data_IF_165364752049
#
_entry.id   IF_165364752049
#
_cell.length_a   1.000
_cell.length_b   1.000
_cell.length_c   1.000
_cell.angle_alpha   90.00
_cell.angle_beta   90.00
_cell.angle_gamma   90.00
#
_symmetry.space_group_name_H-M   'P 1'
#
loop_
_entity.id
_entity.type
_entity.pdbx_description
1 polymer ?
#
# COMPACT_ATOMS: atom_id res chain seq x y z
N UNK A 1 -13.29 0.81 -7.52
CA UNK A 1 -12.72 -0.17 -6.77
C UNK A 1 -13.52 -1.05 -5.28
N UNK A 2 -13.53 -1.76 -5.38
CA UNK A 2 -14.07 -2.76 -4.38
C UNK A 2 -14.05 -2.32 -2.51
N UNK A 3 -12.02 -2.15 -2.71
CA UNK A 3 -11.76 -2.13 -1.62
C UNK A 3 -10.46 -0.68 -1.27
N UNK A 4 -10.00 0.25 -0.66
CA UNK A 4 -9.15 1.23 -0.54
C UNK A 4 -8.85 1.55 1.01
N UNK A 5 -7.67 1.68 1.01
CA UNK A 5 -6.89 1.28 2.15
C UNK A 5 -6.75 2.96 3.24
N UNK A 6 -6.18 4.14 2.42
CA UNK A 6 -6.31 4.61 3.16
C UNK A 6 -7.22 5.59 3.63
N UNK A 7 -8.76 6.09 2.34
CA UNK A 7 -10.06 6.55 3.32
C UNK A 7 -10.13 5.74 4.47
N UNK A 8 -10.42 4.29 4.15
CA UNK A 8 -10.90 3.63 5.40
C UNK A 8 -10.08 3.98 7.12
N UNK A 9 -8.85 4.27 6.81
CA UNK A 9 -8.10 5.10 7.81
C UNK A 9 -8.73 6.33 8.29
N UNK A 10 -8.60 6.84 7.00
CA UNK A 10 -8.78 8.16 7.51
C UNK A 10 -10.37 8.34 7.90
N UNK A 11 -11.52 7.79 7.49
CA UNK A 11 -12.91 7.48 8.07
C UNK A 11 -13.19 7.38 9.21
N UNK A 12 -12.53 6.30 9.58
CA UNK A 12 -12.29 5.59 10.80
C UNK A 12 -11.87 6.15 11.61
N UNK A 13 -10.81 7.05 12.18
CA UNK A 13 -10.55 7.90 12.65
C UNK A 13 -11.11 9.23 13.11
N UNK A 14 -11.85 9.66 11.80
CA UNK A 14 -12.87 11.00 11.94
C UNK A 14 -13.78 10.11 12.67
N UNK A 15 -14.51 9.40 12.30
CA UNK A 15 -15.57 8.82 13.09
C UNK A 15 -15.65 8.53 14.70
N UNK A 16 -14.75 8.16 15.23
CA UNK A 16 -13.45 7.86 16.08
C UNK A 16 -13.72 9.12 16.89
N UNK A 17 -12.77 10.17 16.42
CA UNK A 17 -12.72 11.74 16.62
C UNK A 17 -14.76 12.05 17.15
N UNK A 18 -15.49 12.40 16.06
CA UNK A 18 -16.92 13.02 16.17
C UNK A 18 -17.25 11.96 17.54
N UNK A 19 -17.58 10.77 17.40
CA UNK A 19 -18.08 9.59 18.80
C UNK A 19 -17.42 10.25 19.74
N UNK A 20 -15.92 10.66 20.05
CA UNK A 20 -16.05 11.14 21.19
C UNK A 20 -14.47 11.60 21.04
N UNK A 21 -14.49 13.14 21.25
CA UNK A 21 -13.31 13.85 21.10
C UNK A 21 -12.16 13.08 22.53
N UNK A 22 -10.89 13.45 22.28
CA UNK A 22 -9.95 13.72 23.26
C UNK A 22 -9.60 14.47 23.79
N UNK A 23 -9.65 14.81 24.80
CA UNK A 23 -8.79 15.92 25.30
C UNK A 23 -7.76 15.63 26.36
N UNK A 24 -7.54 14.68 27.09
CA UNK A 24 -6.74 14.21 27.92
C UNK A 24 -6.63 12.33 27.93
N UNK A 25 -5.57 11.96 27.87
CA UNK A 25 -4.98 10.30 28.05
C UNK A 25 -5.19 9.89 26.75
N UNK A 26 -5.85 8.44 26.71
CA UNK A 26 -6.05 7.89 25.69
C UNK A 26 -7.51 6.72 26.03
N UNK A 27 -7.67 6.35 24.13
CA UNK A 27 -8.46 5.85 23.91
C UNK A 27 -8.54 4.69 23.06
N UNK A 28 -8.81 3.65 23.18
CA UNK A 28 -9.23 2.79 21.98
C UNK A 28 -10.41 2.56 21.47
N UNK A 29 -10.80 2.45 20.51
CA UNK A 29 -12.42 2.53 19.24
C UNK A 29 -12.45 1.52 18.22
N UNK A 30 -13.29 0.85 18.16
CA UNK A 30 -13.90 -0.09 17.63
C UNK A 30 -14.03 0.54 16.33
N UNK A 31 -14.61 0.68 15.07
CA UNK A 31 -15.33 1.27 14.16
C UNK A 31 -15.29 0.62 12.53
N UNK A 32 -16.64 -0.17 12.88
CA UNK A 32 -17.23 -0.71 11.86
C UNK A 32 -17.43 0.01 10.44
N UNK A 33 -16.86 -0.16 9.35
CA UNK A 33 -17.67 0.55 7.90
C UNK A 33 -17.74 -0.80 7.37
N UNK A 34 -18.82 -0.59 6.73
CA UNK A 34 -19.65 -1.47 5.38
C UNK A 34 -19.20 -0.87 4.10
N UNK A 35 -18.37 -2.21 3.60
CA UNK A 35 -17.65 -1.29 2.18
C UNK A 35 -17.90 -2.85 0.56
N UNK A 36 -17.95 -2.28 -0.54
CA UNK A 36 -18.26 -3.43 -1.90
C UNK A 36 -17.46 -4.66 -1.33
N UNK A 37 -16.34 -4.76 -0.56
CA UNK A 37 -15.60 -5.87 0.07
C UNK A 37 -16.36 -6.60 0.93
N UNK A 38 -16.93 -6.27 1.70
CA UNK A 38 -17.86 -6.56 2.98
C UNK A 38 -17.63 -5.51 4.41
N UNK A 39 -17.93 -6.21 5.55
CA UNK A 39 -17.55 -5.58 6.35
C UNK A 39 -16.16 -5.53 7.34
N UNK A 40 -15.45 -4.06 7.36
CA UNK A 40 -14.22 -3.77 7.88
C UNK A 40 -14.41 -3.55 8.98
N UNK A 41 -14.06 -3.60 9.92
CA UNK A 41 -13.56 -3.46 11.37
C UNK A 41 -12.23 -2.52 11.54
N UNK A 42 -12.03 -1.62 12.05
CA UNK A 42 -10.57 -1.04 11.62
C UNK A 42 -10.51 -0.49 13.59
N UNK A 43 -9.80 -0.99 14.04
CA UNK A 43 -9.26 -0.52 15.53
C UNK A 43 -8.68 1.19 15.03
N UNK A 44 -8.97 1.54 16.24
CA UNK A 44 -8.59 3.22 16.38
C UNK A 44 -7.88 3.75 17.72
N UNK A 45 -6.41 3.96 17.75
CA UNK A 45 -6.04 4.63 18.82
C UNK A 45 -6.17 6.25 18.60
N UNK A 46 -6.51 6.85 19.66
CA UNK A 46 -6.59 8.39 20.14
C UNK A 46 -5.72 8.45 21.09
N UNK A 47 -4.45 9.42 20.92
CA UNK A 47 -4.00 9.88 22.40
C UNK A 47 -3.81 11.19 22.26
N UNK A 48 -4.04 12.16 23.36
CA UNK A 48 -4.07 13.38 23.60
C UNK A 48 -2.60 13.65 23.28
N UNK A 49 -2.27 15.22 22.13
CA UNK A 49 -1.03 15.50 21.63
C UNK A 49 -0.75 14.45 20.39
N UNK A 50 -1.28 13.39 19.99
CA UNK A 50 -0.24 12.61 18.84
C UNK A 50 -1.04 12.67 17.66
N UNK A 51 -0.52 12.37 16.66
CA UNK A 51 -1.44 11.77 15.62
C UNK A 51 -2.45 10.56 16.01
N UNK A 52 -3.79 10.64 15.15
CA UNK A 52 -4.28 9.35 15.37
C UNK A 52 -3.80 8.63 14.55
N UNK A 53 -3.92 6.89 15.40
CA UNK A 53 -3.53 5.72 15.12
C UNK A 53 -4.76 5.30 14.28
N UNK A 54 -4.93 4.23 13.14
CA UNK A 54 -5.81 3.37 13.21
C UNK A 54 -5.40 2.08 12.02
N UNK A 55 -5.59 1.09 12.29
CA UNK A 55 -5.36 -0.40 11.74
C UNK A 55 -6.28 -0.98 11.50
N UNK A 56 -6.46 -2.55 10.39
CA UNK A 56 -7.74 -3.02 10.14
C UNK A 56 -6.91 -3.97 9.54
N UNK A 57 -7.58 -5.52 9.83
CA UNK A 57 -6.84 -7.07 9.11
C UNK A 57 -7.52 -6.36 7.61
N UNK A 58 -6.78 -7.10 6.77
CA UNK A 58 -6.75 -7.41 5.59
C UNK A 58 -8.28 -8.27 5.09
N UNK A 59 -9.18 -7.58 4.24
CA UNK A 59 -10.47 -8.56 4.29
C UNK A 59 -9.73 -9.99 3.00
N UNK A 60 -9.28 -9.99 2.16
CA UNK A 60 -8.55 -10.94 2.01
C UNK A 60 -6.99 -10.58 1.82
N UNK A 61 -6.34 -12.30 2.14
CA UNK A 61 -5.21 -12.33 2.02
C UNK A 61 -4.69 -12.04 0.51
N UNK A 62 -3.49 -11.67 0.16
CA UNK A 62 -2.65 -11.72 -0.96
C UNK A 62 -3.01 -13.24 -1.50
N UNK A 63 -3.60 -13.15 -3.10
CA UNK A 63 -2.73 -14.25 -3.71
C UNK A 63 -2.30 -14.48 -5.06
N UNK A 64 -1.11 -15.24 -5.35
CA UNK A 64 -0.38 -15.16 -6.26
C UNK A 64 -1.32 -15.10 -7.85
N UNK A 65 -1.29 -14.02 -8.87
CA UNK A 65 -2.06 -14.34 -9.98
C UNK A 65 -0.75 -14.59 -10.86
N UNK A 66 0.09 -14.45 -11.24
CA UNK A 66 0.95 -15.13 -12.26
C UNK A 66 2.40 -13.50 -11.99
N UNK A 67 3.51 -13.94 -12.92
CA UNK A 67 4.86 -13.25 -13.05
C UNK A 67 4.16 -12.66 -14.45
N UNK A 68 5.12 -11.82 -14.25
CA UNK A 68 4.68 -10.65 -15.35
C UNK A 68 6.22 -10.72 -16.20
N UNK A 69 5.83 -10.44 -17.55
CA UNK A 69 6.81 -10.27 -18.97
C UNK A 69 7.97 -10.05 -18.45
N UNK A 70 9.13 -10.63 -19.67
CA UNK A 70 10.31 -10.25 -19.15
C UNK A 70 10.79 -9.05 -18.41
N UNK A 71 11.89 -8.53 -18.05
CA UNK A 71 12.64 -7.27 -17.38
C UNK A 71 12.55 -6.24 -18.54
N UNK A 72 13.35 -6.33 -19.56
CA UNK A 72 13.12 -5.51 -21.17
C UNK A 72 12.05 -4.33 -21.20
N UNK A 73 10.61 -5.74 -21.52
CA UNK A 73 9.79 -5.12 -21.51
C UNK A 73 9.07 -4.50 -20.75
N UNK A 74 9.15 -4.33 -19.07
CA UNK A 74 9.09 -3.62 -18.50
C UNK A 74 9.78 -2.54 -18.02
N UNK A 75 10.87 -2.57 -18.31
CA UNK A 75 12.22 -1.18 -18.68
C UNK A 75 11.42 -0.21 -19.41
N UNK A 76 10.92 -0.76 -20.34
CA UNK A 76 10.24 0.01 -21.90
C UNK A 76 8.98 0.19 -21.19
N UNK A 77 8.39 0.02 -20.44
CA UNK A 77 6.79 0.31 -20.31
C UNK A 77 6.26 1.16 -18.72
N UNK A 78 7.95 0.94 -18.10
CA UNK A 78 7.89 2.34 -17.11
C UNK A 78 9.38 2.84 -17.57
N UNK A 79 10.10 2.96 -18.51
CA UNK A 79 10.83 3.96 -18.57
C UNK A 79 12.66 4.06 -17.73
N UNK A 80 12.49 2.85 -17.47
CA UNK A 80 13.67 2.62 -16.78
C UNK A 80 14.54 1.43 -17.28
N UNK A 81 15.82 1.38 -17.32
CA UNK A 81 16.91 0.04 -17.85
C UNK A 81 16.55 -0.93 -17.42
N UNK A 82 16.62 -1.83 -17.99
CA UNK A 82 16.42 -3.16 -17.10
C UNK A 82 17.68 -3.66 -16.60
N UNK A 83 18.78 -3.19 -15.78
CA UNK A 83 19.58 -3.55 -14.70
C UNK A 83 18.83 -2.51 -13.47
N UNK A 84 17.74 -1.67 -13.72
CA UNK A 84 17.24 -0.61 -12.65
C UNK A 84 16.29 -1.59 -12.35
N UNK A 85 15.55 -2.69 -12.42
CA UNK A 85 14.67 -3.48 -12.27
C UNK A 85 14.96 -4.87 -11.66
N UNK A 86 14.62 -5.06 -10.47
CA UNK A 86 14.85 -6.12 -9.28
C UNK A 86 16.29 -5.43 -8.33
N UNK A 87 16.42 -6.40 -7.54
CA UNK A 87 17.46 -6.36 -6.27
C UNK A 87 17.07 -7.62 -5.91
N UNK A 88 18.50 -7.91 -4.92
CA UNK A 88 18.38 -9.25 -4.28
C UNK A 88 18.12 -10.24 -5.07
N UNK A 89 16.84 -10.98 -4.66
CA UNK A 89 16.32 -12.59 -5.04
C UNK A 89 14.80 -11.73 -5.65
N UNK A 90 14.33 -10.71 -5.47
CA UNK A 90 13.45 -9.75 -5.91
C UNK A 90 12.94 -9.83 -7.37
N UNK A 91 12.07 -10.41 -7.62
CA UNK A 91 11.60 -10.57 -9.37
C UNK A 91 9.61 -9.60 -9.21
N UNK A 92 9.16 -9.06 -9.89
CA UNK A 92 7.91 -8.23 -10.53
C UNK A 92 6.95 -9.61 -10.40
N UNK A 93 6.33 -9.56 -9.87
CA UNK A 93 5.18 -10.64 -9.68
C UNK A 93 3.69 -9.78 -9.54
N UNK A 94 2.73 -10.75 -9.65
CA UNK A 94 1.49 -10.34 -9.33
C UNK A 94 0.57 -10.63 -8.35
N UNK A 95 -0.53 -9.98 -7.71
CA UNK A 95 -0.99 -10.49 -6.60
C UNK A 95 -2.55 -9.58 -7.00
N UNK A 96 -3.14 -10.45 -6.51
CA UNK A 96 -4.74 -10.04 -6.10
C UNK A 96 -5.13 -9.88 -5.02
N UNK A 97 -5.61 -9.17 -4.78
CA UNK A 97 -6.19 -8.87 -2.67
C UNK A 97 -7.63 -8.09 -2.39
N UNK A 98 -8.16 -8.35 -3.74
CA UNK A 98 -9.63 -7.12 -3.90
C UNK A 98 -9.25 -6.44 -4.93
N UNK A 99 -7.98 -6.12 -5.33
CA UNK A 99 -7.62 -5.15 -6.79
C UNK A 99 -6.18 -6.23 -7.02
N UNK A 100 -6.13 -6.32 -8.15
CA UNK A 100 -4.56 -6.93 -8.64
C UNK A 100 -3.91 -5.73 -9.31
N UNK A 101 -2.91 -5.95 -8.01
CA UNK A 101 -1.92 -5.33 -8.42
C UNK A 101 0.05 -5.76 -9.19
N UNK A 102 0.64 -5.23 -10.13
CA UNK A 102 1.71 -5.48 -10.25
C UNK A 102 2.76 -4.58 -9.32
N UNK A 103 3.85 -5.74 -8.62
CA UNK A 103 4.55 -5.22 -8.08
C UNK A 103 6.08 -5.33 -8.75
N UNK A 104 6.59 -4.19 -8.82
CA UNK A 104 8.38 -4.25 -9.38
C UNK A 104 8.97 -3.89 -8.26
N UNK A 105 9.65 -4.58 -8.25
CA UNK A 105 11.14 -3.96 -7.53
C UNK A 105 12.01 -3.31 -8.41
N UNK A 106 12.09 -2.44 -7.68
CA UNK A 106 13.59 -0.96 -8.51
C UNK A 106 14.71 -1.06 -7.66
N UNK A 107 15.78 -1.43 -8.12
CA UNK A 107 17.39 -1.53 -7.41
C UNK A 107 17.65 -0.20 -6.79
N UNK A 108 16.85 0.83 -7.03
CA UNK A 108 17.65 1.98 -6.06
C UNK A 108 16.77 3.74 -6.12
N UNK A 109 16.61 4.12 -5.12
CA UNK A 109 16.01 5.19 -4.82
C UNK A 109 15.94 6.14 -5.91
N UNK A 110 17.12 6.28 -6.48
CA UNK A 110 17.22 7.30 -8.14
C UNK A 110 16.52 6.73 -8.89
N UNK A 111 16.86 4.96 -9.44
CA UNK A 111 15.98 4.50 -10.19
C UNK A 111 14.36 4.80 -10.56
N UNK A 112 14.00 4.72 -8.78
CA UNK A 112 12.63 5.31 -8.97
C UNK A 112 12.16 6.63 -9.07
N UNK A 113 12.91 7.74 -9.26
CA UNK A 113 12.51 8.97 -9.49
C UNK A 113 12.56 8.71 -11.09
N UNK A 114 13.54 8.40 -11.72
CA UNK A 114 13.29 8.08 -13.39
C UNK A 114 12.18 7.40 -13.97
N UNK A 115 10.97 7.03 -13.10
CA UNK A 115 10.05 6.48 -13.46
C UNK A 115 9.29 6.87 -14.02
N UNK A 116 8.37 6.72 -15.52
CA UNK A 116 7.56 7.87 -16.21
C UNK A 116 6.76 6.83 -17.18
N UNK A 117 5.50 6.72 -17.36
CA UNK A 117 4.62 5.74 -18.48
C UNK A 117 5.20 6.24 -19.70
N UNK A 118 5.49 4.52 -20.30
CA UNK A 118 5.10 4.77 -21.44
C UNK A 118 3.69 4.41 -22.42
N UNK A 119 3.69 5.26 -22.79
CA UNK A 119 2.03 5.01 -23.15
C UNK A 119 2.03 3.98 -24.23
N UNK A 120 2.88 3.78 -25.23
CA UNK A 120 3.07 2.52 -26.44
C UNK A 120 3.33 1.39 -25.55
N UNK A 121 4.14 1.08 -24.74
CA UNK A 121 4.45 0.11 -24.03
C UNK A 121 3.35 -0.57 -22.79
N UNK A 122 2.84 0.60 -22.13
CA UNK A 122 2.24 0.23 -20.97
C UNK A 122 1.02 -0.77 -21.11
N UNK A 123 0.07 -0.28 -21.67
CA UNK A 123 -1.21 -1.35 -21.88
C UNK A 123 -0.77 -2.56 -22.91
N UNK A 124 0.18 -3.17 -23.18
CA UNK A 124 0.76 -4.06 -23.76
C UNK A 124 1.13 -4.98 -22.49
N UNK A 125 1.98 -4.33 -21.74
CA UNK A 125 2.71 -4.96 -20.08
C UNK A 125 1.64 -4.92 -19.23
N UNK A 126 0.62 -3.78 -18.90
CA UNK A 126 -0.78 -3.71 -17.76
C UNK A 126 -1.55 -3.46 -18.37
N UNK A 127 -2.37 -4.45 -19.25
CA UNK A 127 -3.93 -4.31 -19.79
C UNK A 127 -4.63 -4.24 -18.69
N UNK A 128 -5.55 -3.52 -18.93
CA UNK A 128 -6.29 -2.56 -18.10
C UNK A 128 -7.54 -4.06 -17.29
N UNK A 129 -7.71 -4.85 -18.12
CA UNK A 129 -8.37 -6.07 -18.01
C UNK A 129 -7.85 -7.03 -16.48
N UNK A 130 -6.37 -6.71 -16.37
CA UNK A 130 -5.64 -7.55 -16.06
C UNK A 130 -5.38 -6.78 -14.61
N UNK A 131 -4.80 -5.67 -14.64
CA UNK A 131 -4.13 -5.04 -13.54
C UNK A 131 -4.51 -3.80 -13.67
N UNK A 132 -5.11 -3.66 -12.38
CA UNK A 132 -5.34 -2.38 -11.49
C UNK A 132 -4.72 -0.97 -11.11
N UNK A 133 -3.51 -1.43 -10.55
CA UNK A 133 -2.66 -0.41 -10.45
C UNK A 133 -0.91 -1.65 -10.53
N UNK A 134 0.13 -0.10 -10.55
CA UNK A 134 1.58 -0.94 -10.99
C UNK A 134 2.00 -0.15 -9.72
N UNK A 135 2.81 -1.25 -8.45
CA UNK A 135 3.41 -0.56 -7.26
C UNK A 135 4.60 -1.07 -7.51
N UNK A 136 5.69 0.26 -7.63
CA UNK A 136 6.99 -0.08 -7.70
C UNK A 136 7.51 -0.05 -5.99
N UNK A 137 8.59 -0.81 -5.66
CA UNK A 137 9.52 0.00 -4.62
C UNK A 137 10.53 -0.93 -4.32
N UNK A 138 11.10 -0.42 -3.36
CA UNK A 138 12.59 -0.30 -3.27
C UNK A 138 13.44 -0.75 -1.70
N UNK A 139 14.59 -1.55 -1.63
CA UNK A 139 14.81 -1.24 0.01
C UNK A 139 15.60 -0.31 0.29
N UNK A 140 16.09 1.26 -0.63
CA UNK A 140 16.15 2.08 0.01
C UNK A 140 15.16 2.51 0.19
N UNK A 141 15.18 3.12 1.16
CA UNK A 141 14.39 4.37 1.96
C UNK A 141 15.10 5.74 2.24
N UNK A 142 13.85 7.03 2.78
CA UNK A 142 14.55 8.25 2.91
C UNK A 142 14.54 8.11 4.49
N UNK A 143 13.84 7.42 5.13
CA UNK A 143 14.18 7.33 6.30
C UNK A 143 14.78 5.92 6.89
N UNK A 144 15.55 5.50 7.65
CA UNK A 144 15.85 4.74 8.24
C UNK A 144 15.43 3.60 9.10
N UNK A 145 14.01 4.13 9.27
CA UNK A 145 13.17 3.67 10.32
C UNK A 145 11.81 2.60 9.00
N UNK A 146 12.13 2.78 7.81
CA UNK A 146 11.03 2.10 6.66
C UNK A 146 12.09 0.80 6.13
N UNK A 147 11.43 0.27 5.71
CA UNK A 147 11.99 -0.95 5.18
C UNK A 147 11.92 -1.01 3.60
N UNK A 148 11.06 -0.39 3.27
CA UNK A 148 10.82 -0.32 1.52
C UNK A 148 10.30 1.03 1.65
N UNK A 149 10.43 2.11 0.36
CA UNK A 149 10.18 3.26 -0.27
C UNK A 149 9.11 2.67 -1.31
N UNK A 150 8.32 3.18 -1.50
CA UNK A 150 7.51 2.27 -2.55
C UNK A 150 6.29 3.85 -3.17
N UNK A 151 6.10 3.14 -4.56
CA UNK A 151 5.15 4.69 -5.41
C UNK A 151 4.21 3.51 -6.24
N UNK A 152 2.35 4.18 -6.00
CA UNK A 152 1.87 3.69 -7.31
C UNK A 152 1.01 4.42 -7.82
N UNK A 153 1.01 3.51 -8.62
CA UNK A 153 0.31 4.46 -10.44
C UNK A 153 -0.85 3.54 -10.15
N UNK A 154 -2.15 4.27 -11.26
CA UNK A 154 -3.73 3.15 -11.40
C UNK A 154 -4.24 4.46 -12.08
N UNK A 155 -3.69 4.26 -13.81
CA UNK A 155 -3.94 5.40 -14.52
C UNK A 155 -5.88 4.94 -15.27
N UNK A 156 -5.70 3.38 -15.27
CA UNK A 156 -6.86 2.94 -15.02
C UNK A 156 -8.04 4.05 -14.38
N UNK A 157 -7.90 4.18 -13.16
CA UNK A 157 -8.91 4.78 -12.68
C UNK A 157 -8.69 7.25 -12.31
N UNK A 158 -7.71 7.23 -13.61
CA UNK A 158 -7.79 8.32 -13.30
C UNK A 158 -6.40 9.14 -12.63
N UNK A 159 -5.93 7.98 -11.36
CA UNK A 159 -4.58 8.50 -10.52
C UNK A 159 -3.69 8.28 -11.15
N UNK A 160 -2.98 9.21 -11.45
CA UNK A 160 -1.65 9.74 -11.80
C UNK A 160 -0.75 8.98 -11.31
N UNK A 161 -0.72 9.44 -9.21
CA UNK A 161 0.29 8.69 -8.50
C UNK A 161 -0.47 8.67 -7.34
N UNK A 162 -0.50 8.02 -6.27
CA UNK A 162 -1.15 7.50 -4.88
C UNK A 162 -0.03 7.68 -4.13
N UNK A 163 -0.67 9.09 -3.03
CA UNK A 163 0.54 9.16 -1.82
C UNK A 163 0.28 7.76 -0.79
N UNK A 164 -1.31 7.37 -0.71
CA UNK A 164 -0.60 6.00 0.36
C UNK A 164 -1.75 4.76 -0.43
N UNK A 165 -1.05 3.79 -0.49
CA UNK A 165 -1.85 2.83 -0.91
C UNK A 165 -1.91 1.49 -0.14
N UNK A 166 -3.01 1.65 0.73
CA UNK A 166 -2.82 0.16 1.78
C UNK A 166 -3.75 -1.18 0.99
N UNK A 167 -4.16 -0.53 0.10
CA UNK A 167 -4.87 -2.28 -0.98
C UNK A 167 -3.83 -3.08 -1.48
N UNK A 168 -2.86 -1.80 -2.08
CA UNK A 168 -1.58 -2.70 -2.59
C UNK A 168 -1.08 -2.81 -1.74
N UNK A 169 -0.65 -2.39 -0.36
CA UNK A 169 0.33 -2.98 0.69
C UNK A 169 0.16 -4.10 1.16
N UNK A 170 -1.74 -4.30 1.07
CA UNK A 170 -1.88 -5.91 1.26
C UNK A 170 -1.51 -6.96 0.28
N UNK A 171 -1.43 -6.20 -0.97
CA UNK A 171 -1.03 -7.31 -1.76
C UNK A 171 0.72 -7.43 -2.05
N UNK A 172 1.76 -6.57 -1.50
CA UNK A 172 2.82 -6.68 -0.94
C UNK A 172 2.91 -7.38 0.02
N UNK A 173 2.57 -7.39 1.16
CA UNK A 173 2.08 -8.46 1.87
C UNK A 173 3.06 -9.79 1.18
N UNK A 174 2.28 -10.23 0.46
CA UNK A 174 2.39 -11.61 -0.42
C UNK A 174 3.85 -11.62 -0.92
N UNK A 175 4.20 -10.46 -1.81
CA UNK A 175 5.68 -10.07 -2.64
C UNK A 175 6.77 -10.19 -0.83
N UNK A 176 6.24 -9.92 0.23
CA UNK A 176 7.28 -9.78 1.11
C UNK A 176 7.40 -11.19 1.32
N UNK A 177 6.50 -11.97 1.92
CA UNK A 177 6.55 -13.50 2.37
C UNK A 177 7.33 -14.78 0.97
N UNK A 178 7.12 -13.98 -0.14
CA UNK A 178 7.75 -14.60 -1.76
C UNK A 178 9.09 -14.57 -1.12
N UNK A 179 9.88 -13.17 -0.67
CA UNK A 179 11.02 -13.19 -1.05
C UNK A 179 11.81 -12.75 0.13
N UNK A 180 11.26 -12.97 1.45
CA UNK A 180 12.01 -12.50 2.59
C UNK A 180 12.44 -13.87 3.17
N UNK A 181 12.19 -14.65 3.02
CA UNK A 181 11.99 -15.92 4.05
C UNK A 181 11.95 -15.85 5.58
N UNK A 182 10.56 -15.42 5.59
CA UNK A 182 9.60 -15.10 7.06
C UNK A 182 9.86 -16.37 7.76
N UNK A 183 10.47 -16.57 9.21
CA UNK A 183 10.06 -17.62 9.98
C UNK A 183 8.45 -17.42 10.63
N UNK A 184 8.37 -18.50 11.05
CA UNK A 184 6.64 -18.30 11.46
C UNK A 184 6.50 -17.25 12.72
N UNK A 185 5.67 -16.68 12.75
CA UNK A 185 5.09 -15.11 13.39
C UNK A 185 5.31 -14.27 13.30
N UNK A 186 4.61 -12.81 14.20
CA UNK A 186 4.36 -11.64 13.25
C UNK A 186 5.59 -10.82 12.89
N UNK A 187 5.36 -10.27 11.87
CA UNK A 187 6.19 -9.61 10.99
C UNK A 187 6.22 -7.96 10.83
N UNK A 188 6.44 -7.17 11.29
CA UNK A 188 6.13 -5.91 10.86
C UNK A 188 7.41 -5.14 10.05
N UNK A 189 6.73 -4.47 9.38
CA UNK A 189 7.39 -3.45 7.90
C UNK A 189 6.65 -2.31 8.28
N UNK A 190 7.57 -1.09 7.88
CA UNK A 190 7.36 0.42 7.57
C UNK A 190 7.57 0.68 6.22
N UNK A 191 6.29 0.97 5.36
CA UNK A 191 6.90 1.51 4.09
C UNK A 191 6.44 3.01 3.86
N UNK A 192 7.29 3.56 3.20
CA UNK A 192 7.04 4.96 3.12
C UNK A 192 6.99 5.13 1.48
N UNK A 193 5.75 6.13 1.44
CA UNK A 193 5.13 6.76 -0.14
C UNK A 193 4.90 7.57 -0.10
N UNK A 194 4.73 8.15 -1.45
CA UNK A 194 4.37 9.49 -1.62
C UNK A 194 5.30 11.01 -1.38
N UNK A 195 6.36 10.19 -1.50
CA UNK A 195 7.86 11.64 -1.22
C UNK A 195 7.70 12.37 -2.88
N UNK A 196 7.78 11.34 -4.00
CA UNK A 196 8.03 12.31 -5.28
C UNK A 196 7.04 13.19 -5.73
N UNK A 197 5.56 12.91 -5.31
CA UNK A 197 4.66 13.43 -5.02
C UNK A 197 4.19 14.72 -4.02
N UNK A 198 5.65 14.78 -3.01
CA UNK A 198 5.63 16.43 -1.68
C UNK A 198 4.38 15.77 -0.78
N UNK A 199 3.94 14.27 -0.65
CA UNK A 199 3.31 14.23 0.20
C UNK A 199 3.39 12.92 1.10
N UNK A 200 4.40 12.94 1.51
CA UNK A 200 5.38 12.04 2.50
C UNK A 200 4.05 10.90 3.35
N UNK A 201 4.14 9.65 2.98
CA UNK A 201 3.61 8.84 3.80
C UNK A 201 3.83 7.78 4.56
N UNK A 202 3.40 7.32 5.75
CA UNK A 202 3.67 5.88 6.62
C UNK A 202 2.89 5.04 6.49
N UNK A 203 3.09 3.73 5.93
CA UNK A 203 2.08 3.02 6.02
C UNK A 203 2.93 1.62 6.64
N UNK A 204 1.99 1.01 7.99
CA UNK A 204 2.70 0.11 8.99
C UNK A 204 1.63 -1.21 8.32
N UNK A 205 2.48 -2.33 7.76
CA UNK A 205 2.24 -3.46 7.44
C UNK A 205 2.65 -4.35 8.52
N UNK A 206 1.84 -5.45 8.98
CA UNK A 206 1.89 -6.40 9.87
C UNK A 206 1.59 -7.66 9.06
N UNK A 207 2.21 -8.29 9.16
CA UNK A 207 1.96 -9.66 8.92
C UNK A 207 2.12 -10.97 9.57
N UNK A 208 1.79 -11.89 9.35
CA UNK A 208 1.68 -13.09 10.35
C UNK A 208 1.71 -14.49 9.65
N UNK A 209 3.05 -14.92 9.38
CA UNK A 209 3.48 -16.22 8.85
C UNK A 209 2.92 -17.92 9.62
N UNK A 210 2.22 -18.68 9.47
CA UNK A 210 2.35 -19.53 9.49
C UNK A 210 2.46 -20.59 9.33
N UNK A 211 3.18 -21.61 9.16
CA UNK A 211 3.77 -22.66 8.14
C UNK A 211 4.37 -22.69 6.98
N UNK A 212 4.76 -21.23 6.86
CA UNK A 212 5.40 -20.93 5.83
C UNK A 212 3.93 -19.72 4.74
N UNK A 213 3.45 -19.93 4.96
CA UNK A 213 2.05 -18.90 4.58
C UNK A 213 1.69 -17.75 5.20
N UNK A 214 0.66 -16.76 4.63
CA UNK A 214 0.42 -15.43 5.45
C UNK A 214 -0.73 -16.89 5.88
N UNK A 215 -1.25 -16.33 7.08
CA UNK A 215 -2.58 -16.46 8.11
C UNK A 215 -3.39 -14.83 8.50
N UNK A 216 -2.43 -14.23 8.67
CA UNK A 216 -2.77 -12.60 8.34
C UNK A 216 -1.90 -11.60 7.99
N UNK A 217 -2.96 -10.14 7.18
CA UNK A 217 -1.90 -9.17 6.59
C UNK A 217 -3.02 -8.21 7.52
N UNK A 218 -2.56 -7.23 8.11
CA UNK A 218 -2.62 -5.77 8.73
C UNK A 218 -2.24 -4.55 8.46
N UNK A 219 -2.89 -3.73 7.78
CA UNK A 219 -2.79 -2.16 7.50
C UNK A 219 -3.07 -0.72 8.30
N UNK A 220 -2.05 -0.56 8.73
CA UNK A 220 -1.98 0.55 9.99
C UNK A 220 -1.68 1.61 8.96
N UNK A 221 -1.92 2.93 9.59
CA UNK A 221 -1.18 3.89 9.67
C UNK A 221 -1.68 5.41 10.37
N UNK A 222 -1.42 6.47 10.01
CA UNK A 222 -2.05 7.95 10.87
C UNK A 222 -2.78 8.75 9.88
N UNK A 223 -3.84 9.28 10.52
CA UNK A 223 -4.32 10.45 9.55
C UNK A 223 -4.67 11.48 10.31
N UNK A 224 -5.16 12.69 10.17
CA UNK A 224 -5.33 13.98 10.63
C UNK A 224 -6.08 15.03 9.76
N UNK A 225 -7.22 15.42 10.83
CA UNK A 225 -8.13 16.78 10.16
C UNK A 225 -7.35 17.51 9.37
N UNK A 226 -7.12 17.92 7.78
CA UNK A 226 -6.80 19.21 7.41
C UNK A 226 -7.91 20.34 7.37
N UNK A 227 -9.00 19.91 6.90
CA UNK A 227 -10.48 20.98 6.70
C UNK A 227 -11.78 20.41 7.02
N UNK A 228 -12.74 21.52 7.03
CA UNK A 228 -13.93 21.20 7.77
C UNK A 228 -14.56 22.25 6.73
N UNK A 229 -15.72 21.65 6.77
CA UNK A 229 -16.38 22.87 6.20
C UNK A 229 -18.42 22.43 5.51
N UNK A 230 -19.14 23.09 5.22
CA UNK A 230 -20.47 22.97 5.60
C UNK A 230 -21.02 23.17 3.88
N UNK A 231 -21.85 22.36 3.24
CA UNK A 231 -22.78 22.21 2.21
C UNK A 231 -24.09 22.44 2.65
N UNK A 232 -24.63 23.49 2.17
CA UNK A 232 -26.16 24.11 1.84
C UNK A 232 -26.77 23.88 0.85
N UNK A 233 -27.93 22.59 0.98
CA UNK A 233 -28.39 22.33 0.26
C UNK A 233 -30.04 23.28 0.08
#
# INVERSE_FOLDING_TARGET
MPFAGHPTIGTAILLAELRTPIVNGERDAIITLEQPIGIVRVGVRLRAGEAPFAEFDAPKLPEKTGTLVSRDRLADAIGLLPREIGFENHTALRFYSGNTFAFIPVATLEAMTKFRINGAHWSQVFPEDDVDGVYLYTRQCVHKASAFHARMFAPKFGITEDPATGSATVGFAGVVNEFDDLPDGAHKRVIEQGYEMGRPSTIVLTLVVEGGGLDMVRIGGNAVRVAEGSLHT
#
